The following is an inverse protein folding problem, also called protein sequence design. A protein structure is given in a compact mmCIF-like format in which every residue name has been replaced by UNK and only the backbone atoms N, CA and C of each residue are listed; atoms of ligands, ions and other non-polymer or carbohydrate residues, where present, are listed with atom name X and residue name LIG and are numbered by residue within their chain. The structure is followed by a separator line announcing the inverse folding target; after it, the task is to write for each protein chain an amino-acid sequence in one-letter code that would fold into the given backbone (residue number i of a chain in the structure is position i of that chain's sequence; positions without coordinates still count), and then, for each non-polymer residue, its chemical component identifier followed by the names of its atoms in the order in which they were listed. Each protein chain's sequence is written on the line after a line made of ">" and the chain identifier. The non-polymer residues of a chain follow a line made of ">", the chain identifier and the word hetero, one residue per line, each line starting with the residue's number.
data_IF_301718050702
#
_entry.id   IF_301718050702
#
_cell.length_a   1.000
_cell.length_b   1.000
_cell.length_c   1.000
_cell.angle_alpha   90.00
_cell.angle_beta   90.00
_cell.angle_gamma   90.00
#
_symmetry.space_group_name_H-M   'P 1'
#
loop_
_entity.id
_entity.type
_entity.pdbx_description
1 polymer ?
#
# COMPACT_ATOMS: atom_id res chain seq x y z
N UNK A 1 2.31 -9.08 -14.36
CA UNK A 1 1.72 -9.59 -12.94
C UNK A 1 0.91 -8.41 -12.54
N UNK A 2 0.00 -9.11 -11.87
CA UNK A 2 -0.70 -8.06 -11.53
C UNK A 2 -0.41 -7.65 -10.14
N UNK A 3 -0.59 -6.63 -9.20
CA UNK A 3 0.84 -6.18 -7.68
C UNK A 3 -0.58 -5.89 -7.16
N UNK A 4 -0.60 -6.04 -5.84
CA UNK A 4 -1.18 -4.74 -5.05
C UNK A 4 -0.47 -4.02 -4.50
N UNK A 5 -0.42 -2.88 -3.99
CA UNK A 5 0.50 -2.14 -2.74
C UNK A 5 -0.32 -1.90 -1.69
N UNK A 6 0.03 -2.20 -0.64
CA UNK A 6 -0.94 -1.33 0.29
C UNK A 6 0.36 0.09 0.50
N UNK A 7 -0.02 0.58 1.56
CA UNK A 7 0.34 2.02 1.57
C UNK A 7 1.84 2.09 2.17
N UNK A 8 2.21 1.19 3.09
CA UNK A 8 3.65 0.95 3.85
C UNK A 8 4.57 0.99 2.62
N UNK A 9 4.10 0.06 1.21
CA UNK A 9 4.44 -0.21 0.10
C UNK A 9 4.76 1.21 -0.64
N UNK A 10 3.21 1.40 -0.92
CA UNK A 10 3.22 2.42 -1.88
C UNK A 10 4.07 4.41 -1.51
N UNK A 11 3.81 4.05 -0.48
CA UNK A 11 4.53 5.62 0.07
C UNK A 11 6.29 5.70 -0.01
N UNK A 12 6.74 4.82 -0.17
CA UNK A 12 8.19 4.79 -0.36
C UNK A 12 8.57 4.84 -2.18
N UNK A 13 7.61 4.91 -2.63
CA UNK A 13 7.96 5.86 -3.96
C UNK A 13 8.05 7.07 -4.19
N UNK A 14 7.70 7.66 -3.10
CA UNK A 14 7.45 9.57 -2.63
C UNK A 14 8.83 9.89 -1.26
N UNK A 15 8.70 9.01 -0.26
CA UNK A 15 9.97 9.30 0.52
C UNK A 15 10.69 7.97 0.39
N UNK A 16 11.79 8.74 0.44
CA UNK A 16 13.39 8.08 0.03
C UNK A 16 13.22 7.25 1.74
N UNK A 17 13.47 6.12 1.31
CA UNK A 17 13.58 5.00 3.00
C UNK A 17 14.12 3.44 2.77
N UNK A 18 13.79 2.86 3.33
CA UNK A 18 14.47 1.55 3.32
C UNK A 18 13.57 1.11 2.16
N UNK A 19 13.95 0.17 1.49
CA UNK A 19 13.38 -0.13 0.42
C UNK A 19 12.67 0.58 -1.22
N UNK A 20 13.12 1.54 -0.77
CA UNK A 20 12.32 2.17 -2.24
C UNK A 20 12.76 1.95 -3.60
N UNK A 21 14.31 1.87 -3.39
CA UNK A 21 14.54 1.04 -5.18
C UNK A 21 14.05 0.01 -5.28
N UNK A 22 13.97 -1.03 -4.57
CA UNK A 22 13.16 -2.05 -4.36
C UNK A 22 11.36 -2.40 -4.96
N UNK A 23 10.78 -1.13 -4.13
CA UNK A 23 9.57 -0.72 -4.39
C UNK A 23 9.68 -0.11 -6.41
N UNK A 24 10.22 0.75 -6.20
CA UNK A 24 10.39 1.54 -7.90
C UNK A 24 10.66 0.27 -8.63
N UNK A 25 11.27 -0.76 -8.87
CA UNK A 25 12.04 -1.57 -9.66
C UNK A 25 10.95 -2.46 -9.71
N UNK A 26 9.81 -3.06 -8.94
CA UNK A 26 8.82 -4.15 -8.61
C UNK A 26 7.68 -2.90 -9.29
N UNK A 27 7.50 -2.23 -9.33
CA UNK A 27 6.56 -0.74 -9.55
C UNK A 27 6.89 -1.17 -11.60
N UNK A 28 7.68 -0.36 -11.66
CA UNK A 28 8.18 -0.84 -13.49
C UNK A 28 7.95 -2.54 -13.82
N UNK A 29 7.84 -3.16 -12.92
CA UNK A 29 7.98 -4.44 -13.86
C UNK A 29 6.69 -5.17 -13.52
N UNK A 30 5.96 -4.31 -12.64
CA UNK A 30 4.25 -4.83 -12.73
C UNK A 30 3.69 -4.18 -14.13
N UNK A 31 2.95 -5.32 -13.88
CA UNK A 31 1.91 -5.09 -15.37
C UNK A 31 0.33 -4.37 -15.32
N UNK A 32 0.15 -4.30 -14.31
CA UNK A 32 -0.96 -3.35 -13.27
C UNK A 32 -0.78 -3.08 -12.18
N UNK A 33 -0.53 -2.41 -11.34
CA UNK A 33 -0.85 -2.00 -10.05
C UNK A 33 -2.51 -1.58 -9.60
N UNK A 34 -3.06 -2.17 -8.31
CA UNK A 34 -3.94 -1.74 -7.96
C UNK A 34 -3.57 -1.77 -6.47
N UNK A 35 -4.63 -0.75 -5.66
CA UNK A 35 -4.65 -0.67 -4.28
C UNK A 35 -6.44 -0.39 -4.07
N UNK A 36 -6.33 -0.44 -2.64
CA UNK A 36 -7.72 0.27 -2.07
C UNK A 36 -7.70 2.09 -2.15
N UNK A 37 -8.88 2.24 -2.79
CA UNK A 37 -9.26 4.01 -2.75
C UNK A 37 -8.54 4.84 -1.81
N UNK A 38 -8.56 3.92 -0.72
CA UNK A 38 -7.91 4.57 0.81
C UNK A 38 -6.21 5.30 0.37
N UNK A 39 -5.59 4.35 -0.62
CA UNK A 39 -4.36 4.69 -0.26
C UNK A 39 -3.57 5.89 -0.78
N UNK A 40 -4.81 6.53 -1.27
CA UNK A 40 -4.07 8.28 -1.90
C UNK A 40 -4.25 8.95 -0.34
N UNK A 41 -5.07 8.83 0.57
CA UNK A 41 -5.92 9.07 1.76
C UNK A 41 -4.63 9.46 2.57
N UNK A 42 -3.93 8.29 2.67
CA UNK A 42 -3.08 7.70 3.64
C UNK A 42 -1.51 7.94 3.52
N UNK A 43 -1.28 7.85 2.03
CA UNK A 43 0.20 8.40 1.77
C UNK A 43 -0.09 9.86 1.93
N UNK A 44 -1.18 10.69 1.60
CA UNK A 44 -1.30 12.08 2.04
C UNK A 44 -1.05 12.49 3.22
N UNK A 45 -1.63 11.68 4.03
CA UNK A 45 -1.34 11.89 5.73
C UNK A 45 -0.20 11.36 5.87
N UNK A 46 0.41 10.44 5.13
CA UNK A 46 2.33 10.04 5.68
C UNK A 46 2.93 11.13 5.37
N UNK A 47 2.53 11.66 4.14
CA UNK A 47 3.42 13.08 3.98
C UNK A 47 3.20 13.97 4.41
N UNK A 48 2.06 14.37 5.15
CA UNK A 48 1.68 15.72 5.93
C UNK A 48 2.21 15.07 7.10
N UNK A 49 2.69 14.59 7.99
CA UNK A 49 3.19 13.69 8.57
C UNK A 49 4.54 13.81 8.64
N UNK A 50 5.41 13.00 7.70
CA UNK A 50 6.58 13.51 7.22
C UNK A 50 7.18 14.89 7.61
N UNK A 51 6.64 15.85 6.90
CA UNK A 51 6.31 17.03 6.86
C UNK A 51 6.34 17.87 8.29
N UNK A 52 6.07 17.74 9.00
CA UNK A 52 5.27 17.91 10.52
C UNK A 52 6.51 17.40 10.92
N UNK A 53 7.14 16.44 10.99
CA UNK A 53 8.35 16.12 11.67
C UNK A 53 9.56 15.78 11.15
N UNK A 54 9.76 16.92 10.34
CA UNK A 54 11.05 17.14 9.33
C UNK A 54 11.51 16.21 8.90
N UNK A 55 11.28 15.08 8.32
CA UNK A 55 12.08 14.20 7.76
C UNK A 55 11.83 14.43 6.17
N UNK A 56 10.89 15.36 5.83
CA UNK A 56 11.04 16.11 4.55
C UNK A 56 10.98 17.42 4.55
N UNK A 57 11.35 18.49 3.31
CA UNK A 57 11.32 19.35 3.60
C UNK A 57 9.67 20.06 2.86
N UNK A 58 9.35 21.62 2.97
CA UNK A 58 8.59 21.78 2.07
C UNK A 58 8.44 21.58 0.95
N UNK A 59 9.24 21.73 0.33
CA UNK A 59 9.83 21.62 -1.07
C UNK A 59 9.81 19.78 -1.62
N UNK A 60 10.42 19.19 -0.66
CA UNK A 60 10.04 17.57 -0.63
C UNK A 60 8.71 17.09 -1.24
N UNK A 61 7.76 17.75 -0.09
CA UNK A 61 6.05 17.47 0.37
C UNK A 61 5.72 18.08 -1.15
N UNK A 62 6.36 19.01 -1.65
CA UNK A 62 5.29 19.84 -2.87
C UNK A 62 5.50 18.73 -3.65
N UNK A 63 6.71 18.11 -3.78
CA UNK A 63 7.54 17.62 -5.04
C UNK A 63 6.67 16.02 -5.08
N UNK A 64 5.82 15.59 -3.43
CA UNK A 64 6.08 13.97 -3.74
C UNK A 64 4.13 14.38 -4.03
N UNK A 65 3.82 15.40 -3.75
CA UNK A 65 2.27 15.85 -3.83
C UNK A 65 1.91 15.78 -5.74
N UNK A 66 2.72 16.28 -5.98
CA UNK A 66 3.07 16.27 -7.51
C UNK A 66 2.65 14.91 -8.02
N UNK A 67 3.97 14.38 -7.83
CA UNK A 67 4.35 13.13 -8.37
C UNK A 67 2.93 12.13 -8.12
N UNK A 68 2.12 12.14 -7.31
CA UNK A 68 1.37 11.10 -6.52
C UNK A 68 -0.05 11.52 -7.52
N UNK A 69 -0.28 12.99 -7.90
CA UNK A 69 -0.99 13.44 -8.54
C UNK A 69 -0.90 12.94 -10.27
N UNK A 70 0.46 12.75 -10.07
CA UNK A 70 0.87 11.62 -11.63
C UNK A 70 0.71 10.41 -11.78
N UNK A 71 0.85 9.61 -10.55
CA UNK A 71 0.40 8.26 -10.37
C UNK A 71 -0.51 7.56 -10.36
N UNK A 72 -1.60 8.52 -9.86
CA UNK A 72 -2.81 8.54 -9.52
C UNK A 72 -3.89 7.66 -10.46
N UNK A 73 -3.54 8.09 -11.99
CA UNK A 73 -3.98 7.46 -12.86
C UNK A 73 -3.78 6.08 -13.30
N UNK A 74 -2.30 6.09 -12.69
CA UNK A 74 -1.88 4.68 -13.38
C UNK A 74 -1.78 3.65 -11.90
N UNK A 75 -2.91 3.49 -11.18
CA UNK A 75 -3.20 2.98 -10.31
C UNK A 75 -4.74 2.25 -10.51
N UNK A 76 -5.14 1.10 -10.67
CA UNK A 76 -6.50 0.67 -10.54
C UNK A 76 -7.15 0.91 -9.21
N UNK A 77 -8.23 1.45 -8.93
CA UNK A 77 -8.39 2.11 -7.43
C UNK A 77 -9.34 0.96 -7.10
N UNK A 78 -9.24 0.34 -6.09
CA UNK A 78 -10.72 -0.34 -5.75
C UNK A 78 -11.55 -0.06 -4.52
N UNK A 79 -12.45 0.14 -5.24
CA UNK A 79 -13.80 0.88 -4.01
C UNK A 79 -13.56 -0.30 -2.56
N UNK A 80 -14.05 0.74 -1.71
CA UNK A 80 -14.48 0.44 0.18
C UNK A 80 -16.01 0.03 -0.04
N UNK A 81 -16.37 -1.26 -0.32
CA UNK A 81 -17.83 -1.23 -0.40
C UNK A 81 -18.14 -2.16 0.83
N UNK A 82 -19.30 -1.85 1.13
CA UNK A 82 -20.15 -3.21 2.22
C UNK A 82 -19.12 -4.85 2.50
N UNK A 83 -19.02 -5.79 0.98
CA UNK A 83 -18.64 -6.76 0.92
C UNK A 83 -17.01 -6.62 1.68
N UNK A 84 -16.04 -5.64 1.34
CA UNK A 84 -14.85 -5.31 1.34
C UNK A 84 -15.15 -5.11 3.35
N UNK A 85 -16.05 -4.05 3.67
CA UNK A 85 -15.87 -3.77 4.92
C UNK A 85 -15.99 -4.86 6.00
N UNK A 86 -16.85 -6.01 5.45
CA UNK A 86 -17.32 -7.06 6.11
C UNK A 86 -16.27 -8.00 6.25
N UNK A 87 -15.59 -8.13 4.99
CA UNK A 87 -14.35 -9.29 4.82
C UNK A 87 -13.13 -8.53 6.08
N UNK A 88 -12.67 -7.33 5.75
CA UNK A 88 -12.13 -6.40 6.89
C UNK A 88 -12.17 -6.54 8.03
N UNK A 89 -13.46 -6.81 8.57
CA UNK A 89 -13.72 -7.13 9.98
C UNK A 89 -13.43 -8.33 10.47
N UNK A 90 -13.88 -9.51 9.58
CA UNK A 90 -13.54 -10.41 10.13
C UNK A 90 -12.03 -10.67 10.27
N UNK A 91 -11.30 -9.88 9.46
CA UNK A 91 -9.73 -10.10 9.13
C UNK A 91 -9.22 -8.87 10.57
N UNK A 92 -9.60 -8.22 10.97
CA UNK A 92 -9.71 -7.35 12.30
C UNK A 92 -9.71 -8.24 13.25
N UNK A 93 -10.35 -9.26 13.64
CA UNK A 93 -10.78 -10.25 14.46
C UNK A 93 -9.80 -11.39 14.39
N UNK A 94 -9.74 -11.83 13.28
CA UNK A 94 -8.99 -13.20 13.44
C UNK A 94 -7.46 -12.88 13.13
N UNK A 95 -7.37 -11.78 12.87
CA UNK A 95 -5.62 -11.30 12.11
C UNK A 95 -5.16 -10.65 13.35
N UNK A 96 -6.28 -9.86 14.00
CA UNK A 96 -5.87 -8.74 15.18
C UNK A 96 -5.05 -7.51 13.92
N UNK A 97 -5.37 -7.09 13.35
CA UNK A 97 -5.08 -6.29 12.13
C UNK A 97 -5.46 -4.83 12.39
N UNK A 98 -4.99 -3.81 11.91
CA UNK A 98 -5.43 -2.10 12.71
C UNK A 98 -6.35 -2.54 11.33
N UNK A 99 -7.70 -1.34 11.21
CA UNK A 99 -8.64 -1.15 10.73
C UNK A 99 -8.42 -1.18 9.02
N UNK A 100 -6.91 -0.17 8.72
CA UNK A 100 -6.90 0.12 7.62
C UNK A 100 -5.91 -1.00 6.66
N UNK A 101 -5.14 -1.82 7.75
CA UNK A 101 -4.36 -2.70 7.18
C UNK A 101 -5.63 -3.89 6.91
N UNK A 102 -6.64 -4.06 7.77
CA UNK A 102 -7.59 -4.98 7.08
C UNK A 102 -8.43 -4.81 6.23
N UNK A 103 -8.43 -3.82 5.99
CA UNK A 103 -8.90 -2.69 4.40
C UNK A 103 -8.03 -3.42 3.17
N UNK A 104 -6.65 -2.98 3.42
CA UNK A 104 -6.16 -3.44 2.56
C UNK A 104 -6.02 -5.03 2.02
N UNK A 105 -5.64 -5.94 3.15
CA UNK A 105 -6.16 -7.16 2.96
C UNK A 105 -6.99 -7.92 2.55
N UNK A 106 -8.71 -7.14 2.52
CA UNK A 106 -10.03 -7.50 2.02
C UNK A 106 -9.85 -7.26 0.72
N UNK A 107 -9.57 -6.09 0.52
CA UNK A 107 -9.46 -5.66 -0.93
C UNK A 107 -8.64 -6.78 -1.96
N UNK A 108 -7.46 -6.87 -1.59
CA UNK A 108 -6.41 -7.58 -2.16
C UNK A 108 -6.82 -9.39 -2.23
N UNK A 109 -7.54 -10.08 -1.28
CA UNK A 109 -8.48 -11.29 -1.37
C UNK A 109 -9.53 -10.97 -2.51
N UNK A 110 -10.07 -9.83 -1.94
CA UNK A 110 -11.46 -9.68 -2.96
C UNK A 110 -10.87 -9.89 -4.44
N UNK A 111 -9.59 -9.40 -5.15
CA UNK A 111 -9.09 -9.15 -6.50
C UNK A 111 -7.98 -10.43 -6.38
N UNK A 112 -8.41 -10.65 -7.82
CA UNK A 112 -7.39 -11.79 -8.16
C UNK A 112 -5.91 -10.91 -8.94
N UNK A 113 -5.47 -10.40 -7.36
CA UNK A 113 -4.05 -10.41 -7.60
C UNK A 113 -2.65 -11.33 -7.58
N UNK A 114 -1.53 -11.37 -8.07
CA UNK A 114 -1.27 -12.33 -8.10
C UNK A 114 0.22 -11.64 -7.04
N UNK A 115 0.31 -10.35 -6.69
CA UNK A 115 1.36 -9.97 -5.38
C UNK A 115 0.85 -9.43 -5.00
N UNK A 116 1.13 -9.37 -3.49
CA UNK A 116 0.54 -8.55 -2.25
C UNK A 116 1.87 -7.77 -1.95
N UNK A 117 2.31 -6.50 -2.28
CA UNK A 117 3.39 -5.50 -2.22
C UNK A 117 3.19 -4.76 -0.78
N UNK A 118 3.84 -5.11 0.17
CA UNK A 118 4.19 -4.78 2.07
C UNK A 118 4.73 -4.52 2.52
N UNK A 119 5.09 -3.42 2.95
CA UNK A 119 6.52 -3.43 4.35
C UNK A 119 6.65 -3.85 5.69
N UNK A 120 5.34 -4.04 6.03
CA UNK A 120 4.57 -4.41 7.47
C UNK A 120 4.76 -5.74 8.07
N UNK A 121 5.44 -6.51 8.41
CA UNK A 121 5.69 -7.66 8.75
C UNK A 121 4.08 -8.44 9.46
N UNK A 122 3.64 -7.71 9.95
CA UNK A 122 2.12 -8.56 10.27
C UNK A 122 1.53 -8.49 9.81
N UNK A 123 1.16 -7.42 8.65
CA UNK A 123 0.14 -7.39 7.37
C UNK A 123 0.78 -8.66 6.38
N UNK A 124 2.22 -8.87 6.04
CA UNK A 124 2.78 -9.45 5.73
C UNK A 124 2.35 -11.01 5.64
N UNK A 125 2.20 -11.18 7.47
CA UNK A 125 2.04 -12.41 7.76
C UNK A 125 0.52 -12.69 7.23
N UNK A 126 -0.31 -11.83 7.59
CA UNK A 126 -1.57 -11.96 7.73
C UNK A 126 -1.59 -12.42 6.24
N UNK A 127 -1.57 -11.86 5.10
CA UNK A 127 -1.62 -12.21 3.60
C UNK A 127 -0.91 -13.28 3.04
N UNK A 128 -0.20 -14.01 3.97
CA UNK A 128 0.47 -14.92 3.25
C UNK A 128 -0.55 -16.37 3.96
N UNK A 129 -1.15 -15.76 5.09
CA UNK A 129 -2.05 -16.86 5.79
C UNK A 129 -3.25 -17.09 4.93
N UNK A 130 -3.52 -15.90 4.15
CA UNK A 130 -4.52 -16.10 3.86
C UNK A 130 -4.59 -16.26 1.89
N UNK A 131 -3.24 -16.99 1.70
CA UNK A 131 -2.88 -17.69 0.87
C UNK A 131 -2.13 -16.59 -0.45
N UNK A 132 -2.11 -15.40 -0.05
CA UNK A 132 -1.75 -14.64 -0.97
C UNK A 132 0.43 -14.74 -1.29
N UNK A 133 0.44 -14.52 -1.92
CA UNK A 133 2.00 -14.42 -2.81
C UNK A 133 2.35 -12.63 -1.99
N UNK A 134 3.22 -12.76 -1.25
CA UNK A 134 3.81 -11.43 -0.61
C UNK A 134 5.47 -11.05 -1.27
N UNK A 135 5.60 -9.66 -1.46
CA UNK A 135 6.96 -9.39 -1.77
C UNK A 135 6.83 -8.16 -0.62
N UNK A 136 8.46 -8.00 0.24
CA UNK A 136 8.33 -7.45 1.65
C UNK A 136 9.16 -6.70 0.48
N UNK A 137 9.57 -5.27 0.45
CA UNK A 137 10.69 -4.88 -0.06
C UNK A 137 11.63 -4.05 1.08
N UNK A 138 11.60 -4.73 1.85
CA UNK A 138 12.54 -4.29 3.15
C UNK A 138 13.40 -5.52 3.82
N UNK A 139 12.39 -7.16 2.99
CA UNK A 139 13.51 -7.73 3.05
C UNK A 139 14.81 -8.37 2.46
N UNK A 140 15.56 -8.95 3.20
CA UNK A 140 17.09 -9.26 1.75
C UNK A 140 17.04 -10.51 1.42
#
# INVERSE_FOLDING_TARGET
>A
MNSYFDTSAFVKLFINEQGSDNVRAYWDESKIVCSSQIVLLETVSALSRARQMKRITGEEFTRSMVNLRELEDEIYSLAVDTQVVNMACDFATNEGLRAYDALHLASAVSTSVDVFVCADLKLCAAAISRGLAVFNPEAN
#
